data_IF_926661296980
#
_entry.id   IF_926661296980
#
_cell.length_a   1.000
_cell.length_b   1.000
_cell.length_c   1.000
_cell.angle_alpha   90.00
_cell.angle_beta   90.00
_cell.angle_gamma   90.00
#
_symmetry.space_group_name_H-M   'P 1'
#
loop_
_entity.id
_entity.type
_entity.pdbx_description
1 polymer ?
#
# COMPACT_ATOMS: atom_id res chain seq x y z
N UNK A 1 4.78 -10.96 -24.92
CA UNK A 1 6.50 -10.44 -24.83
C UNK A 1 6.14 -10.58 -22.71
N UNK A 2 6.39 -11.68 -22.45
CA UNK A 2 6.65 -12.03 -21.19
C UNK A 2 7.84 -11.64 -20.27
N UNK A 3 7.48 -10.86 -19.32
CA UNK A 3 8.52 -10.35 -18.53
C UNK A 3 8.80 -11.39 -17.68
N UNK A 4 10.07 -11.86 -17.50
CA UNK A 4 10.77 -12.66 -16.70
C UNK A 4 10.96 -12.13 -15.47
N UNK A 5 10.90 -12.83 -14.10
CA UNK A 5 11.22 -12.30 -12.86
C UNK A 5 12.65 -12.69 -12.69
N UNK A 6 13.61 -12.25 -13.19
CA UNK A 6 15.00 -12.54 -13.09
C UNK A 6 15.05 -12.41 -11.07
N UNK A 7 15.47 -13.43 -10.24
CA UNK A 7 15.86 -13.70 -9.32
C UNK A 7 17.27 -13.02 -8.86
N UNK A 8 17.16 -11.98 -8.46
CA UNK A 8 19.18 -11.31 -7.96
C UNK A 8 19.61 -12.43 -6.59
N UNK A 9 20.11 -13.20 -6.99
CA UNK A 9 20.53 -14.26 -5.69
C UNK A 9 21.99 -13.31 -5.54
N UNK A 10 21.86 -12.91 -4.22
CA UNK A 10 23.46 -12.14 -3.81
C UNK A 10 23.04 -11.88 -2.52
N UNK A 11 23.34 -12.62 -1.07
CA UNK A 11 23.99 -12.17 0.41
C UNK A 11 22.71 -12.86 1.20
N UNK A 12 23.67 -13.42 2.09
CA UNK A 12 22.50 -14.37 3.56
C UNK A 12 22.22 -13.23 4.01
N UNK A 13 20.94 -13.59 4.17
CA UNK A 13 20.25 -13.47 5.11
C UNK A 13 18.38 -14.25 4.87
N UNK A 14 18.04 -14.79 6.04
CA UNK A 14 16.82 -15.06 5.98
C UNK A 14 15.53 -14.78 4.80
N UNK A 15 15.36 -15.85 3.72
CA UNK A 15 14.27 -16.11 2.72
C UNK A 15 13.86 -14.68 2.42
N UNK A 16 13.97 -14.12 1.36
CA UNK A 16 13.55 -12.56 0.66
C UNK A 16 12.11 -12.74 0.65
N UNK A 17 11.19 -13.00 1.36
CA UNK A 17 9.83 -13.65 1.36
C UNK A 17 9.36 -12.71 0.22
N UNK A 18 8.19 -13.59 -0.22
CA UNK A 18 7.75 -13.08 -1.29
C UNK A 18 6.93 -11.88 -0.94
N UNK A 19 6.59 -10.46 -2.15
CA UNK A 19 5.63 -9.56 -1.24
C UNK A 19 4.31 -10.47 -2.28
N UNK A 20 3.61 -10.18 -1.26
CA UNK A 20 1.91 -10.14 -1.44
C UNK A 20 1.67 -8.99 -1.83
N UNK A 21 0.95 -9.94 -3.21
CA UNK A 21 0.25 -9.09 -4.29
C UNK A 21 -1.51 -9.51 -4.52
N UNK A 22 -2.24 -8.50 -4.39
CA UNK A 22 -3.53 -8.49 -3.99
C UNK A 22 -4.13 -7.52 -5.19
N UNK A 23 -5.24 -7.83 -5.50
CA UNK A 23 -6.02 -7.10 -6.42
C UNK A 23 -7.41 -7.07 -6.15
N UNK A 24 -8.27 -5.27 -5.75
CA UNK A 24 -9.75 -5.66 -6.27
C UNK A 24 -10.57 -4.69 -6.75
N UNK A 25 -11.46 -4.77 -6.86
CA UNK A 25 -12.29 -3.79 -7.87
C UNK A 25 -12.72 -2.30 -6.92
N UNK A 26 -12.01 -1.23 -7.74
CA UNK A 26 -12.32 -0.06 -7.28
C UNK A 26 -13.59 -0.02 -6.92
N UNK A 27 -14.66 0.18 -5.53
CA UNK A 27 -15.87 0.77 -5.35
C UNK A 27 -16.60 1.77 -6.43
N UNK A 28 -17.49 0.87 -6.95
CA UNK A 28 -18.68 1.60 -8.07
C UNK A 28 -18.05 1.57 -9.19
N UNK A 29 -16.66 0.94 -9.11
CA UNK A 29 -15.87 0.96 -10.79
C UNK A 29 -15.65 -0.30 -10.88
N UNK A 30 -16.43 -1.55 -11.26
CA UNK A 30 -15.96 -2.68 -11.38
C UNK A 30 -14.73 -2.96 -12.55
N UNK A 31 -15.08 -2.15 -13.47
CA UNK A 31 -13.65 -2.28 -14.35
C UNK A 31 -12.93 -1.64 -14.03
N UNK A 32 -12.68 -0.75 -13.11
CA UNK A 32 -11.10 -0.60 -12.36
C UNK A 32 -10.94 -1.49 -11.34
N UNK A 33 -9.26 -1.41 -11.38
CA UNK A 33 -8.86 -2.69 -10.17
C UNK A 33 -7.64 -1.39 -9.25
N UNK A 34 -7.79 -1.79 -8.10
CA UNK A 34 -6.64 -1.84 -7.14
C UNK A 34 -5.92 -2.59 -7.08
N UNK A 35 -4.32 -2.36 -7.25
CA UNK A 35 -3.33 -3.74 -7.38
C UNK A 35 -2.78 -2.98 -6.22
N UNK A 36 -2.26 -4.33 -5.04
CA UNK A 36 -1.43 -3.52 -3.97
C UNK A 36 -0.10 -4.94 -4.33
N UNK A 37 0.65 -4.41 -3.55
CA UNK A 37 2.07 -4.78 -3.38
C UNK A 37 2.73 -4.51 -2.60
N UNK A 38 2.44 -5.51 -1.49
CA UNK A 38 2.78 -5.72 -0.08
C UNK A 38 3.89 -6.41 0.41
N UNK A 39 4.76 -5.50 0.78
CA UNK A 39 6.17 -6.58 1.68
C UNK A 39 6.19 -6.41 3.30
N UNK A 40 6.42 -7.08 3.89
CA UNK A 40 5.98 -7.28 5.68
C UNK A 40 6.85 -7.33 5.78
N UNK A 41 8.01 -6.55 7.11
CA UNK A 41 9.20 -6.82 7.60
C UNK A 41 9.21 -7.09 8.74
N UNK A 42 10.31 -7.57 9.64
CA UNK A 42 10.37 -7.63 11.36
C UNK A 42 9.68 -6.16 11.58
N UNK A 43 10.44 -5.15 11.33
CA UNK A 43 10.16 -3.81 11.82
C UNK A 43 9.55 -2.55 10.82
N UNK A 44 9.13 -3.16 9.63
CA UNK A 44 9.18 -2.11 8.72
C UNK A 44 7.91 -2.91 7.61
N UNK A 45 6.85 -2.11 7.39
CA UNK A 45 6.00 -2.49 5.50
C UNK A 45 6.52 -1.31 4.69
N UNK A 46 6.62 -2.20 3.13
CA UNK A 46 6.52 -0.91 2.51
C UNK A 46 5.10 -1.39 1.62
N UNK A 47 4.64 -0.80 1.21
CA UNK A 47 3.33 -0.58 0.38
C UNK A 47 3.22 0.09 -0.57
N UNK A 48 2.68 -0.35 -2.32
CA UNK A 48 3.08 0.34 -3.31
C UNK A 48 1.39 -0.16 -3.75
N UNK A 49 0.35 1.00 -4.02
CA UNK A 49 -0.80 1.12 -4.66
C UNK A 49 -0.80 1.85 -5.79
N UNK A 50 -1.29 1.05 -6.92
CA UNK A 50 -1.70 1.78 -7.82
C UNK A 50 -3.14 1.23 -8.71
N UNK A 51 -3.80 1.81 -9.28
CA UNK A 51 -5.04 1.55 -10.52
C UNK A 51 -5.11 1.44 -11.72
N UNK A 52 -5.63 -0.05 -11.77
CA UNK A 52 -5.20 0.31 -13.78
C UNK A 52 -7.27 -0.39 -14.12
N UNK A 53 -7.46 0.22 -14.90
CA UNK A 53 -8.48 -0.15 -15.93
C UNK A 53 -8.39 -0.92 -16.47
N UNK A 54 -9.39 -2.38 -16.84
CA UNK A 54 -8.53 -3.33 -17.82
C UNK A 54 -8.73 -3.14 -19.24
N UNK A 55 -7.18 -3.49 -19.70
CA UNK A 55 -6.74 -3.42 -20.93
C UNK A 55 -6.33 -1.68 -20.87
N UNK A 56 -6.01 -1.32 -19.89
CA UNK A 56 -5.71 0.00 -20.12
C UNK A 56 -3.78 0.00 -20.10
N UNK A 57 -3.15 0.54 -21.34
CA UNK A 57 -1.43 0.12 -21.28
C UNK A 57 -0.64 1.25 -21.22
N UNK A 58 -1.32 2.50 -20.66
CA UNK A 58 -1.05 4.01 -20.17
C UNK A 58 0.34 3.90 -19.06
N UNK A 59 1.13 4.96 -19.14
CA UNK A 59 2.20 5.11 -18.22
C UNK A 59 1.93 6.24 -17.80
N UNK A 60 1.59 5.36 -15.82
CA UNK A 60 0.97 6.69 -14.93
C UNK A 60 2.31 6.25 -14.29
N UNK A 61 1.92 8.31 -13.88
CA UNK A 61 3.19 8.87 -13.15
C UNK A 61 3.47 7.72 -11.54
N UNK A 62 4.77 7.74 -11.05
CA UNK A 62 4.55 6.58 -9.36
C UNK A 62 3.69 7.41 -8.12
N UNK A 63 3.08 8.23 -8.57
CA UNK A 63 2.23 9.01 -7.61
C UNK A 63 3.05 9.29 -5.96
N UNK A 64 2.94 9.45 -5.13
CA UNK A 64 3.52 9.96 -3.81
C UNK A 64 4.43 8.90 -3.08
N UNK A 65 5.45 9.26 -2.32
CA UNK A 65 5.98 7.96 -1.49
C UNK A 65 6.27 8.49 -0.55
N UNK A 66 5.80 8.04 0.95
CA UNK A 66 5.49 8.93 2.42
C UNK A 66 6.43 7.82 2.70
N UNK A 67 6.81 8.01 3.98
CA UNK A 67 7.60 7.50 5.29
C UNK A 67 6.64 7.75 6.67
N UNK A 68 5.98 6.46 7.32
CA UNK A 68 5.48 7.21 8.91
C UNK A 68 5.93 6.34 9.62
N UNK A 69 6.15 6.73 10.96
CA UNK A 69 6.65 6.36 11.70
C UNK A 69 5.59 6.37 13.15
N UNK A 70 5.36 4.96 13.64
CA UNK A 70 4.22 5.27 15.01
C UNK A 70 5.23 5.78 16.08
N UNK A 71 4.60 6.67 16.52
CA UNK A 71 5.50 7.21 17.99
C UNK A 71 4.72 6.41 19.24
N UNK A 72 5.99 5.86 19.81
CA UNK A 72 5.89 4.62 21.11
C UNK A 72 5.46 5.37 22.51
N UNK A 73 6.17 6.77 22.63
CA UNK A 73 5.88 7.82 23.63
C UNK A 73 4.10 8.44 24.01
N UNK A 74 3.90 8.96 22.56
CA UNK A 74 2.32 8.80 22.14
C UNK A 74 1.44 8.35 21.13
N UNK A 75 1.15 7.06 21.68
CA UNK A 75 0.66 6.32 20.40
C UNK A 75 -0.61 6.93 19.68
N UNK A 76 -1.21 7.95 19.94
CA UNK A 76 -1.96 9.12 19.02
C UNK A 76 -1.52 9.08 17.89
N UNK A 77 0.01 10.00 18.48
CA UNK A 77 0.44 10.65 17.31
C UNK A 77 1.31 9.62 16.11
N UNK A 78 1.61 10.15 14.99
CA UNK A 78 2.17 9.79 13.85
C UNK A 78 3.07 10.58 13.40
N UNK A 79 4.47 10.05 13.40
CA UNK A 79 5.56 10.77 12.56
C UNK A 79 5.28 10.83 10.97
N UNK A 80 5.14 11.39 10.27
CA UNK A 80 5.44 11.59 8.46
C UNK A 80 6.38 12.18 7.96
N UNK A 81 6.92 11.77 7.06
CA UNK A 81 8.00 12.48 6.03
C UNK A 81 7.57 11.62 4.50
N UNK A 82 7.37 13.26 4.16
CA UNK A 82 7.03 12.87 2.14
C UNK A 82 8.38 12.90 1.92
N UNK A 83 8.78 11.42 1.01
CA UNK A 83 9.94 11.07 0.19
C UNK A 83 10.02 11.35 -0.91
N UNK A 84 8.87 11.03 -1.62
CA UNK A 84 8.30 11.64 -2.66
C UNK A 84 7.00 12.34 -3.00
N UNK A 85 6.76 13.49 -3.70
CA UNK A 85 5.60 14.33 -3.45
C UNK A 85 4.96 14.61 -5.03
N UNK A 86 4.25 14.51 -4.83
CA UNK A 86 2.94 14.34 -6.43
C UNK A 86 1.46 14.87 -5.74
N UNK A 87 1.99 16.09 -6.29
CA UNK A 87 0.86 17.01 -5.59
C UNK A 87 -0.87 16.55 -5.40
N UNK A 88 -1.35 15.80 -6.33
CA UNK A 88 -2.62 15.34 -6.19
C UNK A 88 -3.02 14.08 -5.39
N UNK A 89 -1.54 13.36 -4.85
CA UNK A 89 -1.92 11.89 -4.20
C UNK A 89 -1.42 12.21 -2.62
N UNK A 90 -0.58 13.27 -2.84
CA UNK A 90 0.41 13.35 -1.29
C UNK A 90 -0.42 13.50 0.20
N UNK A 91 -1.79 14.23 -0.17
CA UNK A 91 -2.51 13.59 1.14
C UNK A 91 -2.94 12.44 1.60
N UNK A 92 -3.31 12.03 0.69
CA UNK A 92 -4.09 10.76 0.61
C UNK A 92 -3.08 9.80 1.18
N UNK A 93 -2.01 9.85 0.70
CA UNK A 93 -0.70 9.02 0.81
C UNK A 93 -0.44 9.23 2.29
N UNK A 94 -0.20 10.25 2.49
CA UNK A 94 -0.04 10.60 3.86
C UNK A 94 -0.68 10.37 5.12
N UNK A 95 -1.98 10.24 4.96
CA UNK A 95 -3.28 9.53 5.60
C UNK A 95 -2.60 8.50 5.36
N UNK A 96 -2.84 7.73 4.53
CA UNK A 96 -2.80 6.34 4.96
C UNK A 96 -1.51 5.65 4.87
N UNK A 97 -0.31 6.49 5.05
CA UNK A 97 0.63 5.46 5.61
C UNK A 97 0.99 6.09 6.91
N UNK A 98 0.52 7.31 8.07
CA UNK A 98 -0.29 7.42 8.93
C UNK A 98 -1.11 6.55 9.99
N UNK A 99 -1.65 6.23 9.51
CA UNK A 99 -3.16 5.16 9.95
C UNK A 99 -2.41 4.07 10.05
N UNK A 100 -1.42 3.57 8.87
CA UNK A 100 -1.33 2.16 8.74
C UNK A 100 -0.55 1.69 9.96
N UNK A 101 0.79 2.86 9.84
CA UNK A 101 1.75 2.93 11.24
C UNK A 101 1.04 2.78 12.45
N UNK A 102 0.30 3.47 12.81
CA UNK A 102 -0.41 3.68 13.73
C UNK A 102 -1.30 2.27 14.63
N UNK A 103 -2.11 1.64 12.97
CA UNK A 103 -2.45 0.37 13.25
C UNK A 103 -1.33 -0.56 13.84
N UNK A 104 -1.07 -0.81 12.49
CA UNK A 104 0.68 -2.12 12.53
C UNK A 104 1.38 -1.90 13.27
N UNK A 105 1.72 -0.89 14.25
CA UNK A 105 2.83 -0.60 15.23
C UNK A 105 4.43 -0.41 14.65
N UNK A 106 4.51 -0.39 13.51
CA UNK A 106 5.98 -0.64 12.71
C UNK A 106 5.94 0.52 11.72
N UNK A 107 7.05 0.58 11.39
CA UNK A 107 6.86 1.90 10.18
C UNK A 107 6.76 1.89 8.71
N UNK A 108 6.45 2.00 8.06
CA UNK A 108 5.25 2.05 7.01
C UNK A 108 5.38 3.09 5.68
N UNK A 109 6.30 2.30 4.51
CA UNK A 109 6.35 2.86 3.50
C UNK A 109 5.17 3.21 2.53
N UNK A 110 4.66 4.06 2.08
CA UNK A 110 3.36 4.12 1.24
C UNK A 110 4.03 5.01 -0.17
N UNK A 111 3.91 4.00 -1.10
CA UNK A 111 4.14 4.74 -2.65
C UNK A 111 2.83 4.62 -3.29
N UNK A 112 2.25 5.68 -3.81
CA UNK A 112 0.77 5.59 -4.39
C UNK A 112 0.64 6.23 -5.87
N UNK A 113 0.40 5.67 -6.38
CA UNK A 113 -0.38 6.21 -8.05
C UNK A 113 -2.08 5.34 -8.39
N UNK A 114 -2.50 5.50 -7.28
CA UNK A 114 -3.96 5.45 -7.20
C UNK A 114 -4.62 6.40 -7.80
N UNK A 115 -5.70 6.55 -9.02
CA UNK A 115 -5.92 7.42 -9.45
C UNK A 115 -8.09 6.87 -9.35
N UNK A 116 -8.52 7.79 -9.07
CA UNK A 116 -10.34 7.87 -8.66
C UNK A 116 -10.85 8.26 -9.97
N UNK A 117 -10.12 8.85 -10.78
CA UNK A 117 -10.45 9.75 -11.97
C UNK A 117 -11.68 8.69 -12.54
N UNK A 118 -11.36 7.31 -12.54
CA UNK A 118 -12.33 6.28 -13.60
C UNK A 118 -13.33 5.89 -12.46
N UNK A 119 -13.52 6.25 -11.72
CA UNK A 119 -14.78 5.88 -10.26
C UNK A 119 -15.45 6.09 -11.11
N UNK A 120 -17.22 5.54 -10.55
CA UNK A 120 -18.20 5.63 -11.15
C UNK A 120 -19.23 6.43 -11.07
N UNK A 121 -18.53 7.48 -10.54
CA UNK A 121 -18.94 9.20 -10.24
C UNK A 121 -17.93 10.09 -10.35
N UNK A 122 -16.87 9.88 -10.78
CA UNK A 122 -15.51 10.55 -10.73
C UNK A 122 -14.86 10.97 -10.36
N UNK A 123 -14.63 9.88 -9.21
CA UNK A 123 -13.28 9.95 -7.89
C UNK A 123 -14.08 11.17 -6.80
N UNK A 124 -15.57 10.54 -6.19
CA UNK A 124 -16.06 11.76 -5.16
C UNK A 124 -15.41 11.32 -3.97
N UNK A 125 -15.46 11.93 -3.09
CA UNK A 125 -15.15 12.12 -1.54
C UNK A 125 -15.11 11.06 -0.95
N UNK A 126 -17.05 10.24 -1.50
CA UNK A 126 -16.93 8.91 -0.91
C UNK A 126 -16.43 7.82 -1.22
N UNK A 127 -16.24 7.92 -2.73
CA UNK A 127 -15.64 6.95 -3.34
C UNK A 127 -14.07 6.97 -3.13
N UNK A 128 -13.41 8.09 -2.98
CA UNK A 128 -12.19 8.19 -1.88
C UNK A 128 -12.37 7.41 -0.40
N UNK A 129 -13.47 7.55 -0.40
CA UNK A 129 -13.14 7.26 1.48
C UNK A 129 -13.58 5.76 1.94
N UNK A 130 -14.24 5.40 0.70
CA UNK A 130 -14.63 4.00 0.48
C UNK A 130 -13.30 2.96 -0.12
N UNK A 131 -12.32 3.34 -0.68
CA UNK A 131 -11.10 2.70 -1.42
C UNK A 131 -10.35 2.78 -0.34
N UNK A 132 -10.05 3.93 0.32
CA UNK A 132 -9.20 4.08 1.56
C UNK A 132 -9.44 3.27 2.65
N UNK A 133 -10.75 3.59 3.07
CA UNK A 133 -10.89 1.71 3.85
C UNK A 133 -10.77 0.36 3.62
N UNK A 134 -11.17 0.52 2.10
CA UNK A 134 -10.91 -1.03 1.77
C UNK A 134 -9.52 -1.66 1.74
N UNK A 135 -8.40 -0.64 1.20
CA UNK A 135 -6.98 -0.80 1.47
C UNK A 135 -6.70 -0.64 2.88
N UNK A 136 -7.28 -0.49 3.67
CA UNK A 136 -6.50 0.07 5.38
C UNK A 136 -7.43 -1.43 5.73
N UNK A 137 -8.43 -2.22 5.44
CA UNK A 137 -8.81 -3.30 5.79
C UNK A 137 -8.11 -4.59 5.42
N UNK A 138 -7.52 -4.31 4.07
CA UNK A 138 -7.14 -5.81 3.58
C UNK A 138 -5.49 -5.34 4.13
N UNK A 139 -4.60 -4.59 4.20
CA UNK A 139 -3.79 -4.71 4.44
C UNK A 139 -3.21 -4.71 5.54
N UNK A 140 -4.01 -4.46 6.95
CA UNK A 140 -4.42 -5.00 8.40
C UNK A 140 -4.39 -6.42 8.80
N UNK A 141 -5.06 -6.50 7.87
CA UNK A 141 -5.37 -8.46 7.74
C UNK A 141 -4.61 -8.71 7.54
N UNK A 142 -3.96 -8.82 6.13
CA UNK A 142 -2.53 -9.48 5.74
C UNK A 142 -1.54 -9.45 6.85
N UNK A 143 -1.50 -8.40 7.44
CA UNK A 143 0.10 -8.04 8.32
C UNK A 143 -0.51 -8.62 9.41
N UNK A 144 -1.72 -8.50 10.00
CA UNK A 144 -2.13 -9.75 11.12
C UNK A 144 -2.03 -11.24 10.77
N UNK A 145 -2.29 -11.50 9.86
CA UNK A 145 -1.98 -12.97 8.72
C UNK A 145 -0.62 -13.13 9.21
N UNK A 146 0.59 -12.45 8.69
CA UNK A 146 1.52 -12.85 8.79
C UNK A 146 2.50 -12.62 10.14
N UNK A 147 1.53 -12.33 10.99
CA UNK A 147 2.18 -12.06 12.76
C UNK A 147 2.02 -13.19 13.04
N UNK A 148 0.65 -13.78 13.12
CA UNK A 148 -0.02 -15.01 13.07
C UNK A 148 1.16 -16.09 12.69
N UNK A 149 1.65 -16.36 11.77
CA UNK A 149 2.07 -16.93 11.08
C UNK A 149 3.76 -17.51 11.64
N UNK A 150 4.21 -16.09 11.95
CA UNK A 150 5.48 -16.26 12.43
C UNK A 150 5.61 -16.57 14.03
N UNK A 151 4.15 -16.60 14.87
CA UNK A 151 4.12 -16.86 16.14
C UNK A 151 4.15 -18.43 15.97
N UNK A 152 3.39 -19.36 15.25
CA UNK A 152 3.18 -20.42 14.46
C UNK A 152 4.31 -21.33 14.34
N UNK A 153 5.08 -20.66 13.46
CA UNK A 153 6.26 -21.08 13.21
C UNK A 153 7.67 -21.59 14.01
N UNK A 154 7.47 -20.72 15.31
CA UNK A 154 8.72 -20.70 16.12
C UNK A 154 7.97 -21.72 17.45
#
# INVERSE_FOLDING_TARGET
>A
MAIEAASVSGGSGKDIEKPVQLSFPLPKAPDTRIHIKLSIQTTSILLFLTTAMNGDTSTVPLGSFVYALPDRMNPGQTLSTPLYTYESSVEFTTRLAKLLARKTKKAVYVGNSISFESAGLGGTVEEEMEGFKKVVEVVVEEVQKRAADLVRGS
#
